data_IF_971671245315
#
_entry.id   IF_971671245315
#
_cell.length_a   1.000
_cell.length_b   1.000
_cell.length_c   1.000
_cell.angle_alpha   90.00
_cell.angle_beta   90.00
_cell.angle_gamma   90.00
#
_symmetry.space_group_name_H-M   'P 1'
#
loop_
_entity.id
_entity.type
_entity.pdbx_description
1 polymer ?
#
# COMPACT_ATOMS: atom_id res chain seq x y z
N UNK A 1 10.98 18.35 -0.07
CA UNK A 1 11.88 19.62 0.13
C UNK A 1 11.66 20.55 0.10
N UNK A 2 10.76 21.31 -1.81
CA UNK A 2 10.57 22.82 -1.86
C UNK A 2 9.38 23.11 -0.57
N UNK A 3 8.34 22.44 -0.41
CA UNK A 3 7.34 22.97 0.56
C UNK A 3 8.01 22.80 2.23
N UNK A 4 8.63 22.11 2.42
CA UNK A 4 9.57 22.38 3.81
C UNK A 4 9.97 23.88 3.87
N UNK A 5 10.82 23.82 3.10
CA UNK A 5 11.52 25.07 2.86
C UNK A 5 10.85 26.23 2.70
N UNK A 6 9.59 26.43 1.74
CA UNK A 6 8.60 27.28 1.53
C UNK A 6 7.96 27.59 2.97
N UNK A 7 7.66 26.42 3.99
CA UNK A 7 6.98 26.58 5.30
C UNK A 7 7.66 26.68 6.03
N UNK A 8 9.49 27.55 6.10
CA UNK A 8 10.51 27.27 6.60
C UNK A 8 10.70 26.70 8.15
N UNK A 9 9.91 25.17 7.65
CA UNK A 9 10.35 23.84 8.33
C UNK A 9 11.87 23.86 9.09
N UNK A 10 12.58 23.74 10.19
CA UNK A 10 13.86 24.09 10.75
C UNK A 10 14.15 22.44 11.25
N UNK A 11 12.96 21.35 11.76
CA UNK A 11 12.77 19.88 12.26
C UNK A 11 12.43 19.28 10.92
N UNK A 12 13.14 19.07 9.78
CA UNK A 12 13.03 17.91 9.01
C UNK A 12 14.11 17.49 8.87
N UNK A 13 14.64 16.81 8.41
CA UNK A 13 15.90 16.12 7.67
C UNK A 13 14.69 15.25 6.60
N UNK A 14 15.65 15.53 5.26
CA UNK A 14 15.65 14.79 4.04
C UNK A 14 16.58 13.69 3.46
N UNK A 15 16.41 12.66 3.52
CA UNK A 15 17.64 12.02 3.07
C UNK A 15 17.05 11.27 1.71
N UNK A 16 17.39 11.19 0.78
CA UNK A 16 17.49 10.32 -0.62
C UNK A 16 18.62 8.71 -0.42
N UNK A 17 17.36 7.73 -0.19
CA UNK A 17 18.70 6.41 0.05
C UNK A 17 17.43 5.28 -0.64
N UNK A 18 17.60 3.95 -0.47
CA UNK A 18 17.05 3.21 -0.70
C UNK A 18 16.19 2.82 1.25
N UNK A 19 15.35 2.60 1.32
CA UNK A 19 14.74 2.05 2.74
C UNK A 19 15.47 0.82 3.14
N UNK A 20 15.58 0.11 2.12
CA UNK A 20 16.35 -1.11 3.14
C UNK A 20 17.92 -1.30 3.35
N UNK A 21 18.81 -0.08 3.00
CA UNK A 21 19.67 -0.20 2.87
C UNK A 21 20.05 0.95 4.14
N UNK A 22 18.77 1.79 4.31
CA UNK A 22 19.05 2.73 5.75
C UNK A 22 19.45 2.69 6.79
N UNK A 23 20.67 2.95 7.04
CA UNK A 23 21.27 2.53 8.84
C UNK A 23 21.22 4.11 9.31
N UNK A 24 20.59 4.03 10.84
CA UNK A 24 21.17 5.28 11.84
C UNK A 24 21.47 4.76 13.22
N UNK A 25 22.30 5.16 13.63
CA UNK A 25 22.91 5.28 14.97
C UNK A 25 21.63 5.89 15.80
N UNK A 26 20.56 5.92 15.60
CA UNK A 26 19.54 6.23 16.90
C UNK A 26 18.38 5.93 16.29
N UNK A 27 17.29 5.05 17.07
CA UNK A 27 15.86 5.30 17.14
C UNK A 27 15.05 6.12 16.85
N UNK A 28 13.90 5.63 16.01
CA UNK A 28 12.45 6.45 16.06
C UNK A 28 11.95 5.93 17.09
N UNK A 29 10.90 6.96 17.45
CA UNK A 29 9.75 6.72 18.07
C UNK A 29 8.65 6.23 17.17
N UNK A 30 8.56 7.06 16.22
CA UNK A 30 7.31 6.11 15.47
C UNK A 30 7.64 6.51 14.11
N UNK A 31 7.21 5.25 13.52
CA UNK A 31 7.77 5.31 11.70
C UNK A 31 6.38 5.59 11.25
N UNK A 32 6.22 6.34 10.16
CA UNK A 32 4.97 6.33 9.34
C UNK A 32 5.33 5.85 7.82
N UNK A 33 4.44 5.34 7.48
CA UNK A 33 4.37 4.69 6.09
C UNK A 33 2.98 4.25 5.33
N UNK A 34 3.21 5.09 4.08
CA UNK A 34 2.01 5.10 3.73
C UNK A 34 1.89 4.96 2.31
N UNK A 35 1.60 3.64 1.90
CA UNK A 35 1.70 2.54 0.31
C UNK A 35 2.65 2.54 -0.04
N UNK A 36 3.90 2.21 1.05
CA UNK A 36 5.49 1.90 0.53
C UNK A 36 5.76 0.37 0.35
N UNK A 37 5.04 -0.10 1.68
CA UNK A 37 5.65 -1.78 1.48
C UNK A 37 5.23 -2.53 0.83
N UNK A 38 4.13 -2.24 -0.08
CA UNK A 38 3.96 -2.86 -1.09
C UNK A 38 4.50 -3.01 -2.40
N UNK A 39 5.37 -2.11 -2.39
CA UNK A 39 6.41 -1.80 -3.73
C UNK A 39 7.42 -2.54 -3.34
N UNK A 40 7.74 -3.17 -2.30
CA UNK A 40 9.32 -3.36 -1.77
C UNK A 40 9.29 -5.02 -2.02
N UNK A 41 10.11 -6.18 -2.08
CA UNK A 41 10.17 -6.98 -3.35
C UNK A 41 9.94 -8.01 -1.81
N UNK A 42 10.55 -7.83 -0.42
CA UNK A 42 10.10 -8.40 0.60
C UNK A 42 9.44 -7.38 1.73
N UNK A 43 8.48 -7.68 1.91
CA UNK A 43 7.17 -7.21 2.86
C UNK A 43 8.41 -7.87 4.80
N UNK A 44 8.59 -8.60 5.02
CA UNK A 44 8.72 -9.11 6.25
C UNK A 44 10.12 -8.70 6.41
N UNK A 45 11.26 -8.36 5.43
CA UNK A 45 12.21 -7.58 5.58
C UNK A 45 12.57 -6.13 5.82
N UNK A 46 11.04 -5.95 5.09
CA UNK A 46 10.67 -4.30 5.17
C UNK A 46 10.18 -3.56 6.74
N UNK A 47 9.65 -5.07 7.11
CA UNK A 47 8.88 -5.19 8.87
C UNK A 47 9.98 -5.20 9.84
N UNK A 48 10.82 -6.26 9.72
CA UNK A 48 12.13 -6.37 10.32
C UNK A 48 13.22 -4.85 10.31
N UNK A 49 13.20 -4.07 9.02
CA UNK A 49 14.05 -2.93 9.11
C UNK A 49 13.43 -1.97 9.97
N UNK A 50 11.73 -1.81 9.84
CA UNK A 50 11.14 -0.88 10.80
C UNK A 50 11.47 -1.13 12.16
N UNK A 51 11.49 -2.51 12.98
CA UNK A 51 11.65 -2.91 13.78
C UNK A 51 13.14 -2.74 14.43
N UNK A 52 13.85 -3.12 13.95
CA UNK A 52 15.29 -2.43 14.09
C UNK A 52 15.89 -0.52 14.41
N UNK A 53 14.75 -0.27 13.67
CA UNK A 53 15.26 1.16 13.39
C UNK A 53 14.31 1.96 14.57
N UNK A 54 13.18 1.45 15.31
CA UNK A 54 12.21 1.51 16.43
C UNK A 54 13.00 1.83 17.82
N UNK A 55 12.51 3.07 18.45
CA UNK A 55 13.00 2.89 20.03
C UNK A 55 11.76 1.54 20.59
N UNK A 56 12.50 1.12 22.17
CA UNK A 56 11.55 0.06 22.87
C UNK A 56 10.47 0.22 22.68
N UNK A 57 9.84 1.13 23.06
CA UNK A 57 8.36 1.71 23.02
C UNK A 57 8.14 2.46 21.42
N UNK A 58 8.36 2.16 20.63
CA UNK A 58 8.04 2.58 19.16
C UNK A 58 6.82 1.80 18.78
N UNK A 59 6.34 2.91 17.35
CA UNK A 59 5.33 2.30 17.13
C UNK A 59 5.37 2.78 15.29
N UNK A 60 4.81 1.76 14.61
CA UNK A 60 4.50 1.77 13.14
C UNK A 60 3.32 1.94 12.81
N UNK A 61 3.04 3.56 12.42
CA UNK A 61 1.74 3.40 11.66
C UNK A 61 1.67 3.12 9.99
N UNK A 62 1.19 2.38 9.58
CA UNK A 62 1.01 2.03 8.06
C UNK A 62 0.26 1.67 7.43
N UNK A 63 -0.14 2.23 6.11
CA UNK A 63 -0.87 1.51 4.85
C UNK A 63 -0.77 1.00 4.15
N UNK A 64 -1.32 -0.77 4.13
CA UNK A 64 -1.16 -1.63 3.25
C UNK A 64 -2.50 -1.44 1.68
N UNK A 65 -2.02 -2.37 0.76
CA UNK A 65 -2.82 -3.05 -0.36
C UNK A 65 -3.32 -4.03 0.08
N UNK A 66 -4.67 -3.54 0.34
CA UNK A 66 -5.62 -4.90 0.83
C UNK A 66 -5.51 -5.97 -0.45
N UNK A 67 -5.47 -7.22 -0.47
CA UNK A 67 -6.00 -8.21 -1.66
C UNK A 67 -7.39 -7.73 -2.39
N UNK A 68 -8.41 -7.88 -1.11
CA UNK A 68 -9.72 -7.98 -1.54
C UNK A 68 -9.73 -6.24 -2.30
N UNK A 69 -9.11 -5.63 -2.18
CA UNK A 69 -9.45 -4.11 -3.05
C UNK A 69 -8.67 -3.73 -4.27
N UNK A 70 -7.75 -4.73 -4.59
CA UNK A 70 -6.60 -4.96 -5.41
C UNK A 70 -6.63 -6.14 -6.28
N UNK A 71 -8.03 -6.97 -6.55
CA UNK A 71 -7.73 -8.52 -6.51
C UNK A 71 -7.96 -8.16 -8.22
N UNK A 72 -8.50 -7.05 -8.84
CA UNK A 72 -8.78 -7.10 -10.12
C UNK A 72 -7.78 -6.06 -10.78
N UNK A 73 -6.86 -5.55 -10.06
CA UNK A 73 -5.52 -4.65 -10.53
C UNK A 73 -4.95 -5.37 -10.66
N UNK A 74 -4.20 -6.68 -9.44
CA UNK A 74 -3.20 -7.57 -9.49
C UNK A 74 -3.35 -8.13 -10.34
N UNK A 75 -4.80 -9.02 -10.90
CA UNK A 75 -4.87 -9.73 -12.41
C UNK A 75 -4.87 -8.70 -13.81
N UNK A 76 -5.03 -7.06 -13.82
CA UNK A 76 -4.70 -6.67 -14.47
C UNK A 76 -2.94 -6.38 -14.95
N UNK A 77 -2.50 -6.54 -14.20
CA UNK A 77 -1.14 -6.23 -13.48
C UNK A 77 -0.35 -7.69 -13.83
N UNK A 78 -0.86 -8.51 -13.53
CA UNK A 78 -0.09 -9.97 -13.87
C UNK A 78 -0.27 -10.45 -15.46
N UNK A 79 -1.39 -9.94 -16.30
CA UNK A 79 -1.60 -10.07 -17.59
C UNK A 79 -0.67 -9.02 -18.65
N UNK A 80 -0.61 -7.46 -18.14
CA UNK A 80 0.03 -6.98 -18.71
C UNK A 80 2.02 -7.19 -18.79
N UNK A 81 2.33 -7.92 -17.93
CA UNK A 81 3.40 -8.39 -17.08
C UNK A 81 3.50 -9.19 -18.34
N UNK A 82 2.91 -10.57 -18.19
CA UNK A 82 2.78 -11.47 -19.00
C UNK A 82 3.24 -11.50 -20.52
N UNK A 83 2.50 -10.36 -21.01
CA UNK A 83 2.42 -9.64 -22.28
C UNK A 83 3.57 -9.08 -22.50
N UNK A 84 4.42 -8.96 -21.82
CA UNK A 84 5.49 -7.98 -21.88
C UNK A 84 6.36 -6.83 -21.95
N UNK A 85 4.67 -6.03 -21.56
CA UNK A 85 4.49 -4.58 -21.37
C UNK A 85 5.54 -3.97 -20.54
N UNK A 86 6.58 -2.92 -20.62
CA UNK A 86 7.29 -2.33 -20.04
C UNK A 86 7.12 -1.06 -19.70
N UNK A 87 6.93 -0.91 -18.80
CA UNK A 87 6.56 0.36 -17.69
C UNK A 87 7.70 1.77 -18.03
N UNK A 88 8.56 1.11 -18.73
CA UNK A 88 9.88 2.29 -19.22
C UNK A 88 9.92 2.38 -21.05
N UNK A 89 8.82 2.03 -21.43
CA UNK A 89 8.19 2.60 -22.76
C UNK A 89 7.09 3.21 -22.83
N UNK A 90 7.04 4.41 -23.61
CA UNK A 90 5.89 5.01 -23.58
C UNK A 90 4.92 4.74 -24.44
N UNK A 91 5.11 3.62 -25.42
CA UNK A 91 4.31 2.70 -26.52
C UNK A 91 3.11 2.21 -25.68
N UNK A 92 4.30 1.09 -25.35
CA UNK A 92 3.60 -0.11 -24.05
C UNK A 92 2.11 0.53 -23.39
N UNK A 93 3.05 1.70 -22.67
CA UNK A 93 2.17 2.52 -21.69
C UNK A 93 1.01 2.86 -22.46
N UNK A 94 0.97 3.70 -23.60
CA UNK A 94 -0.36 3.97 -23.94
C UNK A 94 -1.16 2.82 -24.61
N UNK A 95 -0.57 1.37 -25.00
CA UNK A 95 -1.33 0.44 -25.10
C UNK A 95 -2.08 -0.23 -24.25
N UNK A 96 -1.52 -0.33 -23.11
CA UNK A 96 -2.05 -0.64 -21.19
C UNK A 96 -3.12 0.11 -21.25
N UNK A 97 -2.89 1.63 -21.57
CA UNK A 97 -3.89 2.93 -21.19
C UNK A 97 -4.80 2.66 -22.02
N UNK A 98 -4.99 2.29 -23.48
CA UNK A 98 -6.13 2.13 -24.12
C UNK A 98 -6.71 0.98 -23.75
N UNK A 99 -6.02 -0.10 -23.76
CA UNK A 99 -7.08 -1.81 -22.62
C UNK A 99 -7.35 -1.20 -21.90
N UNK A 100 -6.83 -1.10 -20.93
CA UNK A 100 -7.91 -0.77 -19.55
C UNK A 100 -9.17 0.28 -19.82
N UNK A 101 -9.11 1.30 -20.65
CA UNK A 101 -9.65 2.10 -20.99
C UNK A 101 -10.91 2.05 -21.64
N UNK A 102 -10.95 1.13 -23.06
CA UNK A 102 -11.29 0.14 -23.38
C UNK A 102 -12.08 -1.52 -23.06
N UNK A 103 -12.27 -1.26 -21.61
CA UNK A 103 -12.81 -2.68 -20.79
C UNK A 103 -14.81 -2.34 -20.52
N UNK A 104 -15.17 -3.36 -20.31
CA UNK A 104 -16.44 -2.38 -20.32
C UNK A 104 -16.69 -1.83 -19.29
N UNK A 105 -17.76 -0.76 -19.36
CA UNK A 105 -17.89 0.02 -18.63
C UNK A 105 -18.13 -0.74 -17.01
N UNK A 106 -18.44 -2.09 -16.96
CA UNK A 106 -19.04 -2.62 -16.00
C UNK A 106 -17.77 -3.19 -14.94
N UNK A 107 -16.51 -3.36 -16.22
CA UNK A 107 -15.22 -3.80 -15.32
C UNK A 107 -14.63 -3.11 -14.22
N UNK A 108 -14.17 -3.67 -13.17
CA UNK A 108 -13.94 -3.11 -11.77
C UNK A 108 -12.28 -2.21 -12.09
N UNK A 109 -11.84 -2.47 -13.12
CA UNK A 109 -10.44 -2.06 -13.03
C UNK A 109 -10.73 -1.24 -14.18
N UNK A 110 -11.27 -0.73 -14.87
CA UNK A 110 -11.38 0.63 -15.67
C UNK A 110 -11.94 1.24 -14.99
N UNK A 111 -12.74 1.58 -13.86
CA UNK A 111 -13.08 2.44 -12.98
C UNK A 111 -11.13 3.17 -12.18
N UNK A 112 -10.48 1.96 -12.29
CA UNK A 112 -9.22 2.25 -11.09
C UNK A 112 -8.32 2.84 -12.01
N UNK A 113 -8.65 3.31 -13.15
CA UNK A 113 -7.70 3.97 -13.71
C UNK A 113 -7.96 5.69 -14.31
N UNK A 114 -8.74 5.97 -13.44
CA UNK A 114 -9.41 7.22 -13.23
C UNK A 114 -9.71 7.79 -11.58
N UNK A 115 -9.57 9.09 -11.61
CA UNK A 115 -9.37 10.24 -10.85
C UNK A 115 -10.08 10.97 -11.30
N UNK A 116 -11.34 11.23 -10.31
CA UNK A 116 -12.39 12.16 -10.61
C UNK A 116 -12.85 12.31 -12.15
N UNK A 117 -12.90 11.38 -12.87
CA UNK A 117 -13.73 10.95 -14.42
C UNK A 117 -12.40 11.27 -14.93
N UNK A 118 -11.26 11.66 -14.63
CA UNK A 118 -9.82 12.02 -15.47
C UNK A 118 -9.24 10.83 -15.30
N UNK A 119 -8.19 10.29 -16.26
CA UNK A 119 -7.55 9.55 -15.92
C UNK A 119 -6.15 9.58 -15.74
N UNK A 120 -5.60 8.72 -14.95
CA UNK A 120 -4.72 9.09 -13.84
C UNK A 120 -3.29 9.68 -14.64
N UNK A 121 -2.70 10.42 -14.25
CA UNK A 121 -1.16 10.57 -14.31
C UNK A 121 -0.72 9.15 -14.63
N UNK A 122 0.68 9.57 -15.60
CA UNK A 122 0.87 8.05 -16.16
C UNK A 122 1.96 7.50 -15.05
N UNK A 123 2.65 8.50 -13.26
CA UNK A 123 3.20 7.58 -12.84
C UNK A 123 2.50 6.93 -11.97
N UNK A 124 1.12 7.57 -11.55
CA UNK A 124 -0.01 6.57 -11.03
C UNK A 124 -0.97 5.42 -11.66
N UNK A 125 -0.89 5.79 -12.71
CA UNK A 125 -1.10 4.71 -14.00
C UNK A 125 0.17 3.15 -13.73
N UNK A 126 1.10 3.79 -14.15
CA UNK A 126 2.50 2.95 -14.06
C UNK A 126 2.18 2.23 -12.53
N UNK A 127 2.47 3.09 -11.72
CA UNK A 127 2.50 2.28 -10.23
C UNK A 127 1.09 1.21 -9.90
N UNK A 128 0.12 1.59 -10.53
CA UNK A 128 -1.35 0.82 -10.29
C UNK A 128 -0.68 -0.32 -11.52
N UNK A 129 -0.80 -0.45 -12.38
CA UNK A 129 -0.95 -1.60 -13.20
C UNK A 129 -0.13 -1.76 -13.59
N UNK A 130 1.54 -1.08 -14.12
CA UNK A 130 2.42 -1.81 -14.91
C UNK A 130 3.79 -2.01 -13.65
N UNK A 131 3.49 -1.97 -12.43
CA UNK A 131 4.51 -2.16 -11.67
C UNK A 131 5.12 -3.52 -11.36
N UNK A 132 6.23 -3.80 -11.46
CA UNK A 132 6.66 -5.27 -11.81
C UNK A 132 6.95 -6.04 -10.05
N UNK A 133 6.98 -5.07 -8.92
CA UNK A 133 6.42 -5.44 -8.05
C UNK A 133 5.14 -4.80 -7.11
N UNK A 134 4.57 -5.50 -6.56
CA UNK A 134 3.47 -4.87 -5.85
C UNK A 134 3.02 -6.19 -4.94
N UNK A 135 2.60 -6.14 -3.73
CA UNK A 135 2.32 -6.55 -2.70
C UNK A 135 0.18 -6.91 -1.92
N UNK A 136 -0.25 -7.22 -2.59
CA UNK A 136 -1.54 -6.80 -1.30
C UNK A 136 -1.34 -7.92 -0.61
N UNK A 137 -2.43 -7.42 0.59
CA UNK A 137 -2.31 -8.42 1.77
C UNK A 137 -3.48 -8.74 1.72
N UNK A 138 -4.09 -9.93 2.35
CA UNK A 138 -5.08 -9.87 3.48
C UNK A 138 -4.79 -9.77 4.49
N UNK A 139 -5.72 -10.39 5.64
CA UNK A 139 -5.58 -10.24 6.78
C UNK A 139 -4.28 -11.17 7.55
N UNK A 140 -4.79 -12.54 7.16
CA UNK A 140 -4.01 -13.55 7.77
C UNK A 140 -2.55 -13.13 7.20
N UNK A 141 -2.10 -12.72 5.79
CA UNK A 141 -1.02 -12.34 5.44
C UNK A 141 -0.07 -11.18 6.30
N UNK A 142 -1.17 -10.64 6.33
CA UNK A 142 -0.55 -9.12 7.59
C UNK A 142 -0.30 -9.42 8.62
N UNK A 143 -1.41 -10.47 9.85
CA UNK A 143 -0.60 -10.82 10.99
C UNK A 143 0.40 -11.50 10.88
N UNK A 144 0.34 -12.55 9.63
CA UNK A 144 1.96 -13.91 9.37
C UNK A 144 3.35 -12.62 9.29
N UNK A 145 2.89 -11.62 8.82
CA UNK A 145 4.25 -11.00 8.27
C UNK A 145 4.38 -10.10 9.53
N UNK A 146 3.51 -9.82 10.50
CA UNK A 146 3.72 -8.70 11.79
C UNK A 146 4.59 -9.81 12.40
N UNK A 147 4.23 -10.82 12.56
CA UNK A 147 4.71 -11.95 13.67
C UNK A 147 6.21 -12.60 13.33
N UNK A 148 6.21 -12.66 12.14
CA UNK A 148 7.96 -12.83 11.42
C UNK A 148 8.74 -12.06 11.59
N UNK A 149 7.96 -10.90 12.27
CA UNK A 149 9.20 -9.32 12.08
C UNK A 149 9.69 -9.04 13.59
N UNK A 150 8.94 -9.48 14.48
CA UNK A 150 9.03 -9.20 15.88
C UNK A 150 8.16 -8.01 16.01
N UNK A 151 7.34 -7.97 15.31
CA UNK A 151 6.04 -6.64 15.57
C UNK A 151 5.08 -7.42 16.43
N UNK A 152 4.27 -6.74 16.65
CA UNK A 152 2.80 -6.98 17.76
C UNK A 152 1.61 -5.45 17.22
N UNK A 153 1.09 -6.28 16.73
CA UNK A 153 -0.50 -5.99 15.82
C UNK A 153 -0.93 -4.98 17.32
N UNK A 154 -0.84 -3.84 17.21
CA UNK A 154 -1.34 -2.80 18.29
C UNK A 154 -3.24 -2.62 17.81
N UNK A 155 -3.71 -1.83 17.07
CA UNK A 155 -4.95 -1.43 16.51
C UNK A 155 -4.98 -1.15 14.73
N UNK A 156 -6.06 -1.05 14.26
CA UNK A 156 -6.28 -0.39 13.29
C UNK A 156 -6.47 0.97 13.54
N UNK A 157 -6.06 1.61 12.68
CA UNK A 157 -6.24 3.28 12.62
C UNK A 157 -7.95 3.75 12.62
N UNK A 158 -8.91 3.02 12.27
CA UNK A 158 -10.05 3.11 12.29
C UNK A 158 -11.04 2.05 12.65
N UNK A 159 -10.39 1.62 14.16
CA UNK A 159 -11.24 0.29 14.90
C UNK A 159 -12.76 -0.36 14.18
N UNK A 160 -13.60 0.97 13.95
CA UNK A 160 -14.76 1.01 14.11
C UNK A 160 -15.36 0.14 12.72
N UNK A 161 -13.85 0.39 11.52
CA UNK A 161 -14.60 0.02 10.52
C UNK A 161 -14.24 -1.53 10.35
N UNK A 162 -13.17 -2.00 11.45
CA UNK A 162 -12.72 -3.06 11.10
C UNK A 162 -13.21 -4.30 12.35
N UNK A 163 -14.14 -4.12 13.21
CA UNK A 163 -15.01 -4.89 14.05
C UNK A 163 -16.19 -5.13 13.87
N UNK A 164 -16.56 -6.79 13.71
CA UNK A 164 -17.69 -7.11 12.91
C UNK A 164 -19.00 -6.44 13.77
N UNK A 165 -18.98 -5.51 15.36
CA UNK A 165 -19.54 -4.66 15.85
C UNK A 165 -20.08 -3.57 15.12
N UNK A 166 -19.33 -2.76 14.49
CA UNK A 166 -19.38 -1.93 13.57
C UNK A 166 -20.34 -1.96 12.30
N UNK A 167 -20.18 -3.17 11.73
CA UNK A 167 -20.78 -3.50 10.24
C UNK A 167 -22.09 -3.98 10.65
N UNK A 168 -22.42 -4.60 11.68
CA UNK A 168 -23.89 -5.20 12.15
C UNK A 168 -24.21 -4.02 12.35
N UNK A 169 -25.82 -3.77 11.78
CA UNK A 169 -26.52 -2.46 12.30
C UNK A 169 -27.48 -3.00 13.78
N UNK A 170 -27.52 -2.56 14.78
CA UNK A 170 -28.03 -2.46 16.04
C UNK A 170 -29.46 -3.04 15.91
N UNK A 171 -30.06 -3.16 15.25
CA UNK A 171 -31.17 -4.48 14.94
C UNK A 171 -31.33 -5.91 14.67
N UNK A 172 -29.61 -6.27 14.58
CA UNK A 172 -29.26 -7.72 14.46
C UNK A 172 -28.88 -8.53 16.03
N UNK A 173 -29.74 -8.06 16.67
CA UNK A 173 -29.26 -8.40 18.10
C UNK A 173 -29.40 -10.23 18.34
N UNK A 174 -29.41 -10.82 17.33
CA UNK A 174 -29.35 -12.58 17.39
C UNK A 174 -28.09 -12.66 16.88
N UNK A 175 -27.09 -12.26 16.75
CA UNK A 175 -26.03 -12.94 16.13
C UNK A 175 -25.33 -13.08 17.63
N UNK A 176 -24.48 -14.57 17.64
CA UNK A 176 -23.51 -14.42 18.92
C UNK A 176 -22.46 -13.91 19.08
N UNK A 177 -21.94 -13.21 20.31
CA UNK A 177 -20.60 -12.54 20.33
C UNK A 177 -19.62 -13.36 20.25
N UNK A 178 -19.30 -12.79 18.54
CA UNK A 178 -17.71 -13.81 18.38
C UNK A 178 -16.68 -12.61 19.47
N UNK A 179 -16.25 -13.59 20.22
CA UNK A 179 -15.20 -13.58 21.45
C UNK A 179 -13.77 -14.25 20.69
#
# INVERSE_FOLDING_TARGET
>A
IKDANRLKLKNCTFIHANFLDFNKEFSFDVIYSRNVFQYLPDAVEAFKKCFNLLSDDGAILCTLASSYLYEDIDYIRDVVLELGYSYNNSEDINEVINFITGLSGAHPSKSRAFNNDKILDEKDFISRFMSPVHNSFSIDDLFSTIDASGLFFQSWYNNNLYYPSALLRKESSKHPSFY
#
